data_IF_108718451583
#
_entry.id   IF_108718451583
#
_cell.length_a   1.000
_cell.length_b   1.000
_cell.length_c   1.000
_cell.angle_alpha   90.00
_cell.angle_beta   90.00
_cell.angle_gamma   90.00
#
_symmetry.space_group_name_H-M   'P 1'
#
loop_
_entity.id
_entity.type
_entity.pdbx_description
1 polymer ?
#
# COMPACT_ATOMS: atom_id res chain seq x y z
N UNK A 1 -20.46 -14.63 -8.32
CA UNK A 1 -20.31 -15.09 -9.68
C UNK A 1 -19.58 -16.34 -9.67
N UNK A 2 -19.69 -17.52 -10.11
CA UNK A 2 -18.42 -18.67 -9.66
C UNK A 2 -17.29 -17.91 -10.22
N UNK A 3 -15.97 -18.68 -9.27
CA UNK A 3 -14.64 -18.28 -9.31
C UNK A 3 -13.99 -19.20 -10.66
N UNK A 4 -14.95 -19.09 -11.79
CA UNK A 4 -14.90 -19.73 -12.99
C UNK A 4 -13.77 -18.95 -14.10
N UNK A 5 -12.68 -19.12 -13.81
CA UNK A 5 -11.41 -19.17 -14.71
C UNK A 5 -10.58 -17.62 -14.28
N UNK A 6 -9.43 -18.09 -13.17
CA UNK A 6 -8.17 -17.35 -13.38
C UNK A 6 -7.87 -17.61 -14.85
N UNK A 7 -7.34 -16.60 -15.41
CA UNK A 7 -6.69 -16.69 -16.87
C UNK A 7 -5.39 -16.05 -16.49
N UNK A 8 -4.25 -16.74 -17.28
CA UNK A 8 -2.63 -16.58 -17.50
C UNK A 8 -2.77 -15.27 -17.77
N UNK A 9 -3.23 -15.15 -19.19
CA UNK A 9 -2.88 -13.74 -20.20
C UNK A 9 -2.11 -14.53 -21.29
N UNK A 10 -1.59 -13.56 -22.36
CA UNK A 10 -0.76 -13.98 -23.50
C UNK A 10 0.52 -12.88 -23.13
N UNK A 11 1.65 -13.34 -24.19
CA UNK A 11 2.76 -12.29 -23.99
C UNK A 11 2.56 -11.67 -24.67
N UNK A 12 1.21 -10.96 -25.67
CA UNK A 12 1.28 -9.87 -26.37
C UNK A 12 0.52 -8.44 -25.60
N UNK A 13 -0.17 -9.49 -24.53
CA UNK A 13 -1.18 -8.66 -23.67
C UNK A 13 0.15 -7.60 -22.72
N UNK A 14 1.48 -7.92 -22.68
CA UNK A 14 2.27 -7.02 -21.80
C UNK A 14 2.74 -6.04 -22.78
N UNK A 15 2.53 -5.86 -24.07
CA UNK A 15 2.80 -5.18 -25.21
C UNK A 15 1.82 -4.34 -25.82
N UNK A 16 0.64 -4.41 -25.01
CA UNK A 16 -0.30 -3.81 -25.50
C UNK A 16 -0.19 -2.16 -24.92
N UNK A 17 -0.97 -1.23 -25.15
CA UNK A 17 -0.63 -0.15 -24.71
C UNK A 17 -1.78 0.26 -23.54
N UNK A 18 -2.64 -0.48 -23.34
CA UNK A 18 -3.63 -0.25 -22.81
C UNK A 18 -2.85 -0.81 -20.70
N UNK A 19 -2.40 -2.10 -21.08
CA UNK A 19 -1.61 -2.61 -20.39
C UNK A 19 -0.23 -2.08 -19.18
N UNK A 20 0.25 -1.17 -20.79
CA UNK A 20 1.60 -0.31 -20.01
C UNK A 20 1.14 0.90 -19.92
N UNK A 21 0.02 1.42 -19.81
CA UNK A 21 -0.66 2.78 -19.41
C UNK A 21 -1.24 2.22 -18.15
N UNK A 22 -1.83 1.05 -17.89
CA UNK A 22 -2.22 0.97 -16.62
C UNK A 22 -0.64 0.71 -15.90
N UNK A 23 -0.09 0.02 -15.93
CA UNK A 23 1.47 -0.44 -15.14
C UNK A 23 1.90 0.78 -14.65
N UNK A 24 1.90 1.83 -15.49
CA UNK A 24 2.70 3.52 -15.54
C UNK A 24 1.38 4.48 -14.69
N UNK A 25 0.38 3.82 -14.96
CA UNK A 25 -0.78 4.14 -13.58
C UNK A 25 -0.74 4.20 -12.04
N UNK A 26 -0.04 2.18 -12.49
CA UNK A 26 -0.09 1.18 -10.88
C UNK A 26 1.14 2.54 -10.45
N UNK A 27 2.56 2.66 -11.38
CA UNK A 27 3.70 3.02 -10.59
C UNK A 27 3.23 4.84 -10.01
N UNK A 28 2.75 5.90 -10.63
CA UNK A 28 2.72 6.77 -10.24
C UNK A 28 1.72 6.88 -8.96
N UNK A 29 0.40 6.25 -9.45
CA UNK A 29 -0.26 5.86 -7.93
C UNK A 29 0.24 5.40 -6.55
N UNK A 30 1.03 4.54 -7.01
CA UNK A 30 1.79 3.60 -5.71
C UNK A 30 2.82 4.73 -5.01
N UNK A 31 3.67 5.98 -6.46
CA UNK A 31 4.72 6.70 -5.94
C UNK A 31 3.74 7.98 -5.22
N UNK A 32 2.77 8.53 -5.28
CA UNK A 32 2.12 9.50 -4.92
C UNK A 32 1.78 8.67 -3.29
N UNK A 33 0.89 7.60 -2.99
CA UNK A 33 0.51 6.98 -1.92
C UNK A 33 1.89 7.07 -1.04
N UNK A 34 2.67 6.35 -1.55
CA UNK A 34 3.96 6.20 -0.40
C UNK A 34 4.52 7.06 -0.04
N UNK A 35 4.41 8.25 -0.84
CA UNK A 35 5.61 9.53 -0.87
C UNK A 35 4.80 10.39 0.53
N UNK A 36 3.37 10.23 -0.06
CA UNK A 36 2.86 11.05 1.20
C UNK A 36 2.59 10.31 2.35
N UNK A 37 2.85 8.83 2.33
CA UNK A 37 2.38 8.12 3.96
C UNK A 37 3.52 7.93 4.57
N UNK A 38 4.70 7.72 3.96
CA UNK A 38 6.24 7.67 4.22
C UNK A 38 6.11 8.84 4.61
N UNK A 39 6.34 10.10 3.80
CA UNK A 39 6.75 10.98 4.01
C UNK A 39 5.92 11.91 6.19
N UNK A 40 4.97 11.06 5.92
CA UNK A 40 4.70 11.82 6.92
C UNK A 40 4.74 11.53 8.51
N UNK A 41 5.10 10.04 8.56
CA UNK A 41 6.29 9.51 9.45
C UNK A 41 7.70 9.95 9.40
N UNK A 42 8.31 10.46 8.75
CA UNK A 42 9.36 11.12 8.39
C UNK A 42 8.73 12.75 9.15
N UNK A 43 8.25 13.26 8.47
CA UNK A 43 7.87 14.89 8.94
C UNK A 43 7.50 14.66 10.63
N UNK A 44 6.60 13.63 11.17
CA UNK A 44 6.74 13.56 12.49
C UNK A 44 7.65 13.47 13.48
N UNK A 45 8.70 12.55 12.72
CA UNK A 45 9.47 12.23 13.25
C UNK A 45 11.21 13.62 13.66
N UNK A 46 10.67 14.21 12.27
CA UNK A 46 11.53 15.76 12.54
C UNK A 46 10.82 16.77 13.00
N UNK A 47 9.81 17.01 13.45
CA UNK A 47 9.34 17.87 14.11
C UNK A 47 9.11 17.13 16.00
N UNK A 48 9.79 15.76 16.10
CA UNK A 48 9.66 15.19 17.56
C UNK A 48 11.07 15.31 17.84
N UNK A 49 11.97 15.34 16.82
CA UNK A 49 13.21 15.04 17.15
C UNK A 49 13.79 13.79 17.47
N UNK A 50 12.90 12.67 16.45
CA UNK A 50 13.12 11.13 16.47
C UNK A 50 12.11 10.99 18.09
N UNK A 51 11.32 11.27 18.46
CA UNK A 51 10.74 10.97 19.81
C UNK A 51 9.38 9.97 19.44
N UNK A 52 9.53 9.22 21.11
CA UNK A 52 8.41 8.22 20.61
C UNK A 52 7.05 8.45 19.63
N UNK A 53 6.81 7.15 19.55
CA UNK A 53 5.36 7.09 18.66
C UNK A 53 4.36 7.56 19.65
N UNK A 54 3.34 8.63 19.32
CA UNK A 54 2.76 9.32 20.37
C UNK A 54 0.99 9.33 19.40
N UNK A 55 -0.37 9.21 20.11
CA UNK A 55 -1.25 9.58 19.47
C UNK A 55 -1.62 10.72 18.25
N UNK A 56 -0.96 11.67 18.32
CA UNK A 56 -0.91 12.67 17.23
C UNK A 56 -0.07 11.78 15.85
N UNK A 57 0.98 11.56 16.12
CA UNK A 57 1.78 10.61 15.35
C UNK A 57 0.76 9.63 14.21
N UNK A 58 0.45 8.49 15.03
CA UNK A 58 -0.69 7.80 14.58
C UNK A 58 -2.22 8.18 14.05
N UNK A 59 -2.30 9.62 13.97
CA UNK A 59 -3.44 10.35 13.58
C UNK A 59 -2.89 11.06 12.23
N UNK A 60 -1.38 11.40 12.63
CA UNK A 60 -1.19 12.13 11.04
C UNK A 60 -0.90 11.26 10.05
N UNK A 61 -0.28 9.95 10.64
CA UNK A 61 0.22 9.24 9.50
C UNK A 61 -1.26 8.46 8.84
N UNK A 62 -2.55 8.01 9.95
CA UNK A 62 -3.63 7.60 9.24
C UNK A 62 -4.14 8.80 8.11
N UNK A 63 -4.35 9.55 8.52
CA UNK A 63 -5.01 10.42 7.39
C UNK A 63 -4.20 10.88 6.38
N UNK A 64 -2.97 11.02 6.60
CA UNK A 64 -1.90 11.02 5.25
C UNK A 64 -2.72 9.93 4.32
N UNK A 65 -1.67 8.81 4.71
CA UNK A 65 -2.36 7.36 3.97
C UNK A 65 -3.71 7.67 3.33
N UNK A 66 -4.79 7.66 4.30
CA UNK A 66 -6.07 7.55 4.07
C UNK A 66 -6.46 8.63 3.01
N UNK A 67 -6.03 10.00 2.49
CA UNK A 67 -6.25 11.06 1.78
C UNK A 67 -4.98 10.50 0.63
N UNK A 68 -4.29 10.34 0.61
CA UNK A 68 -3.09 9.50 -1.08
C UNK A 68 -3.72 8.63 -0.68
N UNK A 69 -4.38 7.32 -0.56
CA UNK A 69 -4.99 6.43 -1.46
C UNK A 69 -6.20 6.74 -1.50
N UNK A 70 -7.09 7.65 -1.19
CA UNK A 70 -8.28 8.19 -1.58
C UNK A 70 -7.44 8.48 -3.53
N UNK A 71 -6.75 9.46 -3.19
CA UNK A 71 -6.17 10.23 -4.16
C UNK A 71 -5.59 8.92 -4.99
N UNK A 72 -5.12 8.48 -5.04
CA UNK A 72 -4.31 7.54 -5.82
C UNK A 72 -4.75 6.24 -6.57
N UNK A 73 -6.23 6.20 -5.62
CA UNK A 73 -7.27 5.17 -6.66
C UNK A 73 -7.93 6.14 -7.08
N UNK A 74 -8.46 7.04 -6.96
CA UNK A 74 -9.32 7.99 -7.93
C UNK A 74 -8.66 8.60 -9.15
N UNK A 75 -7.28 9.11 -9.18
CA UNK A 75 -6.65 9.30 -11.01
C UNK A 75 -6.18 8.16 -11.09
N UNK A 76 -6.10 6.58 -10.84
CA UNK A 76 -5.97 5.55 -11.71
C UNK A 76 -7.24 4.65 -11.60
N UNK A 77 -7.89 4.81 -11.49
CA UNK A 77 -9.49 4.49 -11.13
C UNK A 77 -9.68 3.92 -12.84
N UNK A 78 -9.80 4.83 -13.82
CA UNK A 78 -10.11 4.94 -15.26
C UNK A 78 -9.20 4.26 -16.22
N UNK A 79 -7.76 4.24 -15.65
CA UNK A 79 -6.79 3.42 -16.30
C UNK A 79 -6.39 2.24 -15.79
N UNK A 80 -5.88 1.90 -14.64
CA UNK A 80 -5.62 0.37 -14.09
C UNK A 80 -6.71 0.41 -13.63
N UNK A 81 -7.61 0.52 -12.86
CA UNK A 81 -8.72 0.11 -11.92
C UNK A 81 -8.53 0.81 -10.23
N UNK A 82 -6.78 1.23 -10.38
CA UNK A 82 -6.45 1.83 -9.06
C UNK A 82 -6.43 0.93 -8.13
N UNK A 83 -5.57 -0.34 -8.36
CA UNK A 83 -5.26 -1.38 -6.99
C UNK A 83 -4.16 -0.56 -5.58
N UNK A 84 -3.00 0.16 -6.13
CA UNK A 84 -2.31 0.75 -5.59
C UNK A 84 -1.85 -0.03 -4.47
N UNK A 85 -1.69 -1.57 -4.44
CA UNK A 85 -1.77 -2.61 -3.55
C UNK A 85 -1.84 -3.87 -4.08
N UNK A 86 -0.37 -4.90 -3.85
CA UNK A 86 -0.03 -6.14 -4.31
C UNK A 86 -1.16 -7.41 -3.76
N UNK A 87 -1.80 -6.52 -2.60
CA UNK A 87 -2.91 -7.72 -1.72
C UNK A 87 -4.03 -7.67 -2.81
N UNK A 88 -4.67 -6.32 -2.87
CA UNK A 88 -5.65 -5.72 -3.69
C UNK A 88 -5.59 -6.48 -4.99
N UNK A 89 -4.57 -6.10 -5.87
CA UNK A 89 -4.10 -7.09 -7.39
C UNK A 89 -4.46 -8.35 -6.87
N UNK A 90 -4.06 -8.91 -5.91
CA UNK A 90 -4.17 -10.36 -5.47
C UNK A 90 -5.47 -10.61 -5.79
N UNK A 91 -6.18 -10.19 -4.69
CA UNK A 91 -7.32 -10.22 -4.37
C UNK A 91 -8.07 -10.33 -5.87
N UNK A 92 -8.31 -9.44 -7.01
CA UNK A 92 -8.32 -9.27 -7.81
C UNK A 92 -8.60 -10.41 -8.95
N UNK A 93 -6.79 -11.09 -8.43
CA UNK A 93 -6.40 -11.87 -9.67
C UNK A 93 -7.04 -13.22 -9.10
N UNK A 94 -7.45 -13.54 -7.69
CA UNK A 94 -8.35 -15.22 -7.56
C UNK A 94 -9.76 -14.70 -8.14
N UNK A 95 -10.17 -13.30 -7.77
CA UNK A 95 -12.22 -13.19 -8.06
C UNK A 95 -11.55 -13.40 -9.98
N UNK A 96 -10.61 -13.58 -10.60
CA UNK A 96 -10.73 -13.41 -11.73
C UNK A 96 -10.99 -11.98 -12.79
N UNK A 97 -10.87 -11.00 -12.03
CA UNK A 97 -10.68 -9.60 -12.46
C UNK A 97 -9.93 -9.26 -13.18
N UNK A 98 -8.36 -9.47 -13.12
CA UNK A 98 -7.20 -9.14 -14.14
C UNK A 98 -6.09 -10.91 -14.16
N UNK A 99 -5.39 -10.80 -15.11
CA UNK A 99 -4.87 -11.46 -15.40
C UNK A 99 -3.93 -12.12 -14.87
N UNK A 100 -3.29 -13.01 -14.78
CA UNK A 100 -1.67 -13.38 -13.96
C UNK A 100 -0.47 -12.28 -14.67
N UNK A 101 -0.22 -12.30 -16.02
CA UNK A 101 0.73 -11.71 -16.42
C UNK A 101 0.21 -10.08 -16.03
N UNK A 102 -0.92 -9.48 -16.20
CA UNK A 102 -1.19 -8.11 -15.74
C UNK A 102 -1.06 -8.21 -14.43
N UNK A 103 -1.08 -8.99 -13.75
CA UNK A 103 -0.82 -9.03 -11.73
C UNK A 103 0.56 -8.82 -11.57
N UNK A 104 1.12 -9.99 -12.46
CA UNK A 104 2.82 -9.65 -11.93
C UNK A 104 3.29 -7.86 -12.35
N UNK A 105 2.57 -7.47 -13.87
CA UNK A 105 3.09 -6.09 -14.37
C UNK A 105 2.68 -5.28 -13.62
N UNK A 106 1.42 -5.45 -12.62
CA UNK A 106 1.19 -4.24 -11.74
C UNK A 106 1.90 -4.56 -10.23
N UNK A 107 2.20 -5.58 -9.69
CA UNK A 107 3.39 -5.82 -9.12
C UNK A 107 4.62 -5.36 -8.73
N UNK A 108 5.05 -5.48 -9.95
CA UNK A 108 6.28 -4.76 -10.62
C UNK A 108 5.95 -3.53 -10.26
N UNK A 109 5.23 -3.06 -10.99
CA UNK A 109 4.77 -1.29 -10.99
C UNK A 109 5.18 -0.93 -9.48
N UNK A 110 3.92 -1.17 -8.51
CA UNK A 110 3.41 -1.00 -7.47
C UNK A 110 4.82 -1.20 -6.35
N UNK A 111 5.60 -2.35 -6.27
CA UNK A 111 7.30 -2.49 -6.24
C UNK A 111 8.15 -1.02 -6.48
N UNK A 112 8.22 -0.73 -7.87
CA UNK A 112 9.51 0.29 -8.11
C UNK A 112 8.32 1.40 -7.65
N UNK A 113 6.73 1.71 -8.18
CA UNK A 113 6.50 3.08 -7.18
C UNK A 113 6.82 3.54 -5.93
N UNK A 114 6.75 2.33 -4.73
CA UNK A 114 7.41 2.90 -3.64
C UNK A 114 8.36 2.57 -3.35
N UNK A 115 9.31 2.08 -4.01
CA UNK A 115 10.92 2.16 -3.99
C UNK A 115 11.39 3.61 -4.24
N UNK A 116 10.83 4.23 -5.52
CA UNK A 116 11.24 5.56 -6.30
C UNK A 116 10.43 6.16 -4.84
N UNK A 117 9.37 6.63 -4.38
CA UNK A 117 8.89 7.47 -3.02
C UNK A 117 9.79 7.26 -2.21
N UNK A 118 10.12 6.15 -1.74
CA UNK A 118 10.81 6.75 -0.55
C UNK A 118 12.38 6.93 -0.50
N UNK A 119 13.25 6.55 -1.95
CA UNK A 119 14.63 7.37 -2.49
C UNK A 119 14.07 8.76 -3.00
N UNK A 120 12.87 8.92 -3.28
CA UNK A 120 12.90 10.90 -3.36
C UNK A 120 12.46 11.66 -1.95
N UNK A 121 11.16 10.63 -1.08
CA UNK A 121 11.83 11.19 0.43
C UNK A 121 13.32 11.12 0.64
N UNK A 122 13.73 10.37 0.71
CA UNK A 122 15.25 10.48 0.80
C UNK A 122 16.24 11.26 0.52
N UNK A 123 15.80 11.73 -0.86
CA UNK A 123 16.66 13.03 -1.25
C UNK A 123 16.47 14.25 -0.79
N UNK A 124 14.57 14.27 -0.95
CA UNK A 124 14.05 15.78 -0.20
C UNK A 124 14.35 16.14 0.95
N UNK A 125 14.95 15.18 1.92
CA UNK A 125 14.66 15.31 3.24
C UNK A 125 16.19 15.40 3.50
N UNK A 126 17.17 15.39 2.27
CA UNK A 126 18.76 15.37 3.00
C UNK A 126 19.12 14.44 4.01
N UNK A 127 18.57 13.08 3.34
CA UNK A 127 19.13 12.09 4.21
C UNK A 127 18.42 11.11 5.41
N UNK A 128 17.23 12.11 5.21
CA UNK A 128 16.68 11.16 6.38
C UNK A 128 16.06 9.95 6.08
N UNK A 129 15.87 8.98 7.15
CA UNK A 129 15.59 7.58 6.74
C UNK A 129 14.33 7.46 6.66
N UNK A 130 13.60 6.75 5.68
CA UNK A 130 12.20 5.98 5.32
C UNK A 130 12.34 4.90 6.35
N UNK A 131 11.14 4.59 7.59
CA UNK A 131 11.29 4.27 8.68
C UNK A 131 10.60 2.46 8.17
N UNK A 132 11.48 1.77 7.88
CA UNK A 132 10.60 0.39 7.57
C UNK A 132 9.30 -0.69 8.80
N UNK A 133 8.26 -0.80 8.14
CA UNK A 133 7.47 -1.48 9.40
C UNK A 133 8.38 -2.84 10.00
N UNK A 134 8.20 -2.84 11.71
CA UNK A 134 8.38 -3.13 12.23
C UNK A 134 7.51 -3.42 13.42
N UNK A 135 7.70 -4.39 14.54
CA UNK A 135 6.54 -4.92 15.56
C UNK A 135 7.36 -3.98 16.67
N UNK A 136 6.45 -3.53 17.14
CA UNK A 136 6.20 -3.14 18.70
C UNK A 136 6.73 -3.50 19.79
N UNK A 137 7.61 -3.15 20.58
CA UNK A 137 8.03 -4.14 21.59
C UNK A 137 6.70 -4.81 22.45
N UNK A 138 6.89 -6.25 22.51
CA UNK A 138 5.96 -6.81 23.17
C UNK A 138 4.75 -7.25 22.32
N UNK A 139 4.76 -6.77 20.81
CA UNK A 139 3.91 -7.45 19.81
C UNK A 139 4.95 -8.87 18.99
N UNK A 140 4.12 -10.00 19.02
CA UNK A 140 4.73 -10.84 18.57
C UNK A 140 4.30 -10.92 17.06
N UNK A 141 5.56 -12.10 16.70
CA UNK A 141 4.89 -11.84 14.95
C UNK A 141 3.16 -12.59 14.63
N UNK A 142 3.09 -13.54 15.31
CA UNK A 142 1.32 -14.05 15.27
C UNK A 142 0.64 -13.14 15.20
N UNK A 143 0.45 -12.36 16.32
CA UNK A 143 -0.67 -11.27 16.68
C UNK A 143 -0.56 -10.36 15.40
N UNK A 144 0.76 -9.80 15.24
CA UNK A 144 0.84 -8.97 13.79
C UNK A 144 0.56 -9.99 12.41
N UNK A 145 0.51 -10.98 12.82
CA UNK A 145 0.03 -11.39 11.00
C UNK A 145 -1.61 -11.35 11.61
N UNK A 146 -2.42 -11.57 12.37
CA UNK A 146 -3.70 -11.49 12.63
C UNK A 146 -4.20 -10.07 12.41
N UNK A 147 -3.49 -8.72 12.91
CA UNK A 147 -4.12 -7.90 12.25
C UNK A 147 -3.68 -7.63 10.73
N UNK A 148 -2.95 -8.37 10.24
CA UNK A 148 -2.76 -7.66 8.96
C UNK A 148 -2.98 -8.43 8.01
N UNK A 149 -3.93 -10.08 8.46
CA UNK A 149 -5.12 -10.64 7.88
C UNK A 149 -6.26 -9.45 8.05
N UNK A 150 -6.62 -9.72 9.01
CA UNK A 150 -8.10 -9.24 9.35
C UNK A 150 -8.16 -7.82 8.83
N UNK A 151 -7.41 -6.80 8.78
CA UNK A 151 -7.20 -5.26 8.11
C UNK A 151 -6.79 -5.36 6.62
N UNK A 152 -6.53 -6.07 6.06
CA UNK A 152 -6.13 -6.45 4.59
C UNK A 152 -7.21 -7.07 4.06
N UNK A 153 -8.28 -8.39 4.61
CA UNK A 153 -9.28 -8.62 4.19
C UNK A 153 -10.19 -7.25 4.36
N UNK A 154 -10.35 -6.57 5.66
CA UNK A 154 -11.02 -5.47 5.02
C UNK A 154 -10.87 -4.32 4.27
N UNK A 155 -10.03 -4.47 3.83
CA UNK A 155 -9.41 -3.24 2.65
C UNK A 155 -10.12 -4.01 1.06
N UNK A 156 -9.56 -5.22 1.44
CA UNK A 156 -9.97 -6.12 0.22
C UNK A 156 -11.40 -6.03 -0.31
N UNK A 157 -11.97 -6.11 0.83
CA UNK A 157 -13.31 -7.18 0.49
C UNK A 157 -14.03 -5.32 0.60
N UNK A 158 -14.13 -4.50 1.17
CA UNK A 158 -13.93 -2.63 0.15
C UNK A 158 -14.13 -2.72 -1.13
N UNK A 159 -12.76 -2.96 -1.60
CA UNK A 159 -12.42 -2.96 -2.85
C UNK A 159 -13.57 -3.53 -3.40
N UNK A 160 -14.07 -4.83 -3.23
CA UNK A 160 -14.61 -5.78 -3.77
C UNK A 160 -16.38 -5.30 -4.05
N UNK A 161 -16.50 -4.94 -2.85
CA UNK A 161 -17.66 -4.40 -2.50
C UNK A 161 -18.56 -3.14 -3.34
N UNK A 162 -17.32 -2.14 -3.43
CA UNK A 162 -17.60 -1.01 -3.71
C UNK A 162 -16.46 -0.66 -5.10
N UNK A 163 -15.88 -1.50 -5.47
CA UNK A 163 -15.32 -1.05 -6.85
C UNK A 163 -15.60 -2.37 -8.10
N UNK A 164 -15.49 -3.52 -7.20
CA UNK A 164 -15.63 -4.41 -8.27
C UNK A 164 -17.13 -5.26 -8.71
N UNK A 165 -17.83 -5.21 -7.60
CA UNK A 165 -19.04 -5.65 -7.89
C UNK A 165 -19.86 -5.39 -8.81
N UNK A 166 -20.16 -5.86 -9.90
CA UNK A 166 -21.13 -5.56 -11.06
C UNK A 166 -22.75 -4.74 -10.46
N UNK A 167 -23.11 -5.25 -8.87
CA UNK A 167 -24.01 -4.74 -8.17
C UNK A 167 -23.89 -3.76 -7.58
N UNK A 168 -22.79 -3.04 -7.37
CA UNK A 168 -22.18 -1.63 -6.79
C UNK A 168 -22.99 -0.41 -6.66
N UNK A 169 -23.60 -0.54 -8.17
CA UNK A 169 -24.36 0.94 -8.25
C UNK A 169 -24.03 2.15 -8.08
N UNK A 170 -24.68 3.19 -7.39
CA UNK A 170 -24.02 4.23 -6.91
C UNK A 170 -22.90 4.62 -5.64
N UNK A 171 -22.54 3.52 -5.17
CA UNK A 171 -21.85 2.34 -3.89
C UNK A 171 -20.25 2.84 -4.70
N UNK A 172 -20.57 2.72 -6.03
CA UNK A 172 -19.01 2.92 -6.97
C UNK A 172 -18.70 4.35 -7.29
N UNK A 173 -18.67 5.19 -7.18
CA UNK A 173 -18.64 6.64 -7.16
C UNK A 173 -18.03 7.47 -6.05
N UNK A 174 -18.01 6.48 -4.69
CA UNK A 174 -17.41 6.63 -3.32
C UNK A 174 -16.29 5.49 -3.48
N UNK A 175 -16.15 4.61 -4.32
CA UNK A 175 -15.30 3.58 -3.98
C UNK A 175 -13.83 3.78 -3.59
N UNK A 176 -13.01 5.32 -4.18
CA UNK A 176 -11.99 5.45 -3.79
C UNK A 176 -11.98 5.90 -2.78
N UNK A 177 -12.72 6.58 -2.23
CA UNK A 177 -12.91 7.68 -0.69
C UNK A 177 -12.96 6.39 0.30
N UNK A 178 -13.89 5.22 0.16
CA UNK A 178 -13.95 4.11 1.13
C UNK A 178 -12.90 3.57 1.23
N UNK A 179 -11.97 3.07 0.23
CA UNK A 179 -10.78 2.50 0.01
C UNK A 179 -9.65 3.28 1.18
N UNK A 180 -9.87 4.84 0.63
CA UNK A 180 -9.04 5.66 1.38
C UNK A 180 -9.43 5.30 3.09
N UNK A 181 -10.54 5.74 3.57
CA UNK A 181 -10.81 6.03 4.32
C UNK A 181 -10.46 4.22 5.63
N UNK A 182 -10.92 2.82 4.59
CA UNK A 182 -10.42 2.15 5.48
C UNK A 182 -9.36 1.43 6.05
N UNK A 183 -8.13 2.08 5.22
CA UNK A 183 -6.86 2.39 5.31
C UNK A 183 -6.82 2.90 6.62
N UNK A 184 -7.29 4.16 6.61
CA UNK A 184 -6.52 5.29 7.95
C UNK A 184 -7.69 4.68 8.54
N UNK A 185 -8.42 4.24 8.69
CA UNK A 185 -9.08 3.59 10.47
C UNK A 185 -8.48 2.52 10.91
N UNK A 186 -7.87 1.72 9.69
CA UNK A 186 -6.86 0.60 10.45
C UNK A 186 -5.48 1.00 10.77
N UNK A 187 -4.83 2.59 10.42
CA UNK A 187 -3.83 2.79 10.65
C UNK A 187 -4.10 3.30 12.38
N UNK A 188 -5.63 3.51 12.57
CA UNK A 188 -5.96 4.40 13.73
C UNK A 188 -6.05 2.74 14.76
N UNK A 189 -5.99 1.67 14.48
CA UNK A 189 -6.42 0.35 15.33
C UNK A 189 -5.33 -0.05 15.33
N UNK A 190 -4.40 -0.54 14.40
CA UNK A 190 -2.86 -1.68 14.26
C UNK A 190 -1.72 -0.68 14.10
N UNK A 191 -1.69 0.88 14.16
CA UNK A 191 -0.52 1.69 13.65
C UNK A 191 0.42 1.14 14.53
N UNK A 192 -0.15 1.48 16.27
CA UNK A 192 0.93 1.30 17.00
C UNK A 192 1.64 -0.41 17.43
N UNK A 193 1.09 -1.26 17.02
CA UNK A 193 1.09 -2.56 17.28
C UNK A 193 2.47 -3.11 16.00
N UNK A 194 2.08 -3.01 14.54
CA UNK A 194 2.44 -3.77 13.45
C UNK A 194 2.85 -2.53 12.26
N UNK A 195 2.28 -1.17 13.05
CA UNK A 195 2.51 -0.04 11.78
C UNK A 195 0.96 -0.59 10.61
N UNK A 196 0.33 -1.18 10.56
CA UNK A 196 -0.74 -1.31 9.81
C UNK A 196 -0.34 -0.79 8.17
N UNK A 197 0.44 -1.85 7.99
CA UNK A 197 0.68 -2.50 6.45
C UNK A 197 -0.42 -2.17 5.51
N UNK A 198 -1.15 -3.40 5.47
CA UNK A 198 -2.23 -4.09 4.36
C UNK A 198 -2.02 -4.02 2.92
N UNK A 199 -0.68 -3.66 3.11
CA UNK A 199 0.04 -3.68 1.35
C UNK A 199 1.62 -3.77 1.30
N UNK A 200 2.00 -5.03 0.93
CA UNK A 200 3.26 -5.61 0.80
C UNK A 200 4.10 -4.54 -0.58
N UNK A 201 3.47 -3.42 -0.82
CA UNK A 201 5.11 -2.64 -1.84
C UNK A 201 5.01 -1.69 -0.46
N UNK A 202 3.63 -0.78 0.08
CA UNK A 202 3.66 0.24 1.12
C UNK A 202 5.02 -0.49 1.71
N UNK A 203 5.26 -1.48 2.48
CA UNK A 203 6.10 -2.38 3.20
C UNK A 203 7.66 -2.68 2.74
N UNK A 204 7.66 -3.12 1.63
CA UNK A 204 8.63 -3.37 0.66
C UNK A 204 9.94 -2.40 0.45
N UNK A 205 9.22 -0.77 -0.22
CA UNK A 205 10.16 0.22 -0.76
C UNK A 205 10.89 0.77 0.84
N UNK A 206 10.18 0.98 2.02
CA UNK A 206 11.12 1.37 2.85
C UNK A 206 11.78 0.45 3.11
N UNK A 207 11.60 -0.41 2.93
CA UNK A 207 12.98 -1.63 3.37
C UNK A 207 14.20 -2.00 2.82
N UNK A 208 13.85 -1.97 1.14
CA UNK A 208 14.57 -1.95 0.40
C UNK A 208 15.88 -0.71 0.64
N UNK A 209 15.40 0.54 1.07
CA UNK A 209 15.50 1.54 0.74
C UNK A 209 16.64 1.95 2.28
N UNK A 210 16.24 0.97 3.33
CA UNK A 210 16.76 1.16 4.78
C UNK A 210 17.84 -0.01 5.30
N UNK A 211 17.85 -0.82 4.19
CA UNK A 211 17.99 -2.11 5.02
C UNK A 211 19.96 -2.11 5.27
N UNK A 212 20.68 -0.88 4.61
CA UNK A 212 21.86 -1.13 5.36
C UNK A 212 21.88 0.47 6.39
N UNK A 213 20.41 0.63 6.77
CA UNK A 213 20.38 1.41 7.92
C UNK A 213 20.89 1.26 9.64
N UNK A 214 21.84 1.63 10.22
CA UNK A 214 21.83 1.39 11.65
C UNK A 214 20.71 0.84 12.87
N UNK A 215 19.24 1.75 12.51
CA UNK A 215 18.18 1.36 12.85
C UNK A 215 17.66 -0.33 12.81
N UNK A 216 17.77 -0.72 10.91
CA UNK A 216 17.74 -2.48 10.69
C UNK A 216 18.65 -3.11 11.29
N UNK A 217 19.72 -3.02 11.10
CA UNK A 217 20.57 -3.77 12.00
C UNK A 217 20.75 -4.27 12.76
N UNK A 218 20.18 -3.16 13.89
CA UNK A 218 20.16 -3.49 15.68
C UNK A 218 18.55 -4.57 15.49
N UNK A 219 18.13 -3.94 14.89
CA UNK A 219 16.30 -4.90 14.79
C UNK A 219 16.85 -6.91 14.15
N UNK A 220 17.86 -6.97 13.57
CA UNK A 220 18.06 -7.88 12.64
C UNK A 220 19.27 -9.15 13.92
N UNK A 221 20.13 -8.20 14.44
CA UNK A 221 20.54 -9.14 15.72
C UNK A 221 19.93 -9.26 17.03
N UNK A 222 18.91 -8.91 17.20
CA UNK A 222 18.14 -8.89 18.29
C UNK A 222 16.58 -9.96 18.07
N UNK A 223 16.45 -10.52 17.19
CA UNK A 223 15.57 -11.67 16.65
C UNK A 223 16.17 -12.76 15.98
#
# INVERSE_FOLDING_TARGET
MPISKIVIGNASELRQSDALKAALAEFISMLIFVFAGQGSGMAYNKLTNNGAATPAGVVAASLSHAFALFVAVSVAANISGGHVNPAVTFGAFIGGHITLLRTILYWIAQLLGSVVACLLLKFATAGLETSAFALSSGVGASNALVFEIVMTFGLVYTVYATAVDPKKGDIGIIAPIAIGFIVGANILAGGAFDGASMNPAVSFGPSVVSWNSPSQITSTILT
#
